data_IF_042000264387
#
_entry.id   IF_042000264387
#
_cell.length_a   1.000
_cell.length_b   1.000
_cell.length_c   1.000
_cell.angle_alpha   90.00
_cell.angle_beta   90.00
_cell.angle_gamma   90.00
#
_symmetry.space_group_name_H-M   'P 1'
#
loop_
_entity.id
_entity.type
_entity.pdbx_description
1 polymer ?
#
# COMPACT_ATOMS: atom_id res chain seq x y z
N UNK A 1 41.10 -14.69 -43.22
CA UNK A 1 41.38 -14.50 -43.38
C UNK A 1 40.23 -14.09 -42.68
N UNK A 2 39.83 -13.66 -41.96
CA UNK A 2 38.86 -13.50 -41.50
C UNK A 2 38.69 -13.65 -40.06
N UNK A 3 37.69 -13.61 -39.90
CA UNK A 3 37.82 -14.26 -39.38
C UNK A 3 37.31 -13.41 -37.91
N UNK A 4 36.67 -13.01 -37.22
CA UNK A 4 36.88 -12.82 -36.36
C UNK A 4 35.89 -12.10 -35.59
N UNK A 5 35.57 -12.26 -35.45
CA UNK A 5 34.66 -11.39 -34.90
C UNK A 5 33.38 -11.95 -34.03
N UNK A 6 33.18 -11.95 -33.10
CA UNK A 6 32.97 -12.18 -32.19
C UNK A 6 32.50 -11.88 -30.96
N UNK A 7 32.44 -12.20 -30.20
CA UNK A 7 32.52 -11.47 -29.41
C UNK A 7 31.18 -10.63 -28.62
N UNK A 8 31.05 -10.88 -27.89
CA UNK A 8 30.43 -10.06 -27.56
C UNK A 8 29.42 -9.90 -26.89
N UNK A 9 29.01 -10.57 -25.93
CA UNK A 9 27.70 -10.36 -26.62
C UNK A 9 27.50 -10.42 -24.92
N UNK A 10 28.27 -11.29 -23.95
CA UNK A 10 27.91 -11.45 -22.79
C UNK A 10 27.65 -10.93 -21.86
N UNK A 11 27.35 -9.29 -21.81
CA UNK A 11 28.11 -8.80 -20.65
C UNK A 11 26.62 -8.01 -20.44
N UNK A 12 25.34 -8.39 -20.36
CA UNK A 12 24.56 -7.09 -20.31
C UNK A 12 23.71 -7.94 -19.33
N UNK A 13 23.94 -9.09 -18.94
CA UNK A 13 22.44 -9.92 -17.92
C UNK A 13 22.70 -9.35 -16.52
N UNK A 14 23.43 -8.94 -15.57
CA UNK A 14 23.67 -8.25 -14.25
C UNK A 14 22.73 -7.73 -13.99
N UNK A 15 22.26 -6.60 -14.55
CA UNK A 15 21.73 -6.02 -13.46
C UNK A 15 20.27 -5.66 -13.50
N UNK A 16 20.01 -6.84 -13.70
CA UNK A 16 18.24 -6.54 -13.56
C UNK A 16 17.41 -7.43 -12.44
N UNK A 17 18.74 -8.15 -11.56
CA UNK A 17 18.34 -8.74 -10.70
C UNK A 17 17.97 -8.07 -9.18
N UNK A 18 18.57 -7.12 -8.89
CA UNK A 18 18.45 -5.98 -7.65
C UNK A 18 17.11 -5.41 -7.74
N UNK A 19 16.52 -5.22 -8.59
CA UNK A 19 15.14 -4.60 -8.53
C UNK A 19 14.16 -5.27 -8.17
N UNK A 20 14.17 -6.77 -8.72
CA UNK A 20 13.14 -8.05 -8.76
C UNK A 20 13.16 -8.44 -7.39
N UNK A 21 14.49 -8.19 -6.40
CA UNK A 21 14.33 -8.98 -5.09
C UNK A 21 13.42 -8.07 -4.41
N UNK A 22 13.74 -6.95 -4.69
CA UNK A 22 13.44 -5.49 -3.89
C UNK A 22 11.63 -6.06 -4.15
N UNK A 23 11.50 -5.96 -5.27
CA UNK A 23 9.64 -6.06 -5.89
C UNK A 23 9.11 -7.49 -5.19
N UNK A 24 9.84 -8.37 -4.75
CA UNK A 24 9.08 -9.55 -3.90
C UNK A 24 8.72 -9.69 -2.60
N UNK A 25 9.67 -8.22 -1.49
CA UNK A 25 9.32 -8.01 -0.06
C UNK A 25 7.97 -7.55 -0.05
N UNK A 26 6.95 -7.89 1.05
CA UNK A 26 5.89 -7.63 1.61
C UNK A 26 6.20 -6.27 2.18
N UNK A 27 4.99 -5.50 1.55
CA UNK A 27 4.58 -4.32 1.67
C UNK A 27 3.41 -3.86 2.48
N UNK A 28 3.71 -2.63 3.42
CA UNK A 28 2.50 -2.09 4.31
C UNK A 28 2.25 -0.63 3.64
N UNK A 29 1.11 -0.10 3.54
CA UNK A 29 0.53 0.91 3.61
C UNK A 29 0.61 1.64 4.45
N UNK A 30 0.64 2.63 5.44
CA UNK A 30 0.11 2.70 7.07
C UNK A 30 -0.36 4.65 6.83
N UNK A 31 -1.39 4.68 7.30
CA UNK A 31 -2.04 5.79 7.09
C UNK A 31 -2.35 6.48 8.39
N UNK A 32 -1.80 7.37 9.11
CA UNK A 32 -2.04 7.93 10.49
C UNK A 32 -3.38 9.23 9.99
N UNK A 33 -4.27 8.94 11.06
CA UNK A 33 -5.76 9.91 10.94
C UNK A 33 -6.06 10.15 12.20
N UNK A 34 -6.33 11.69 12.13
CA UNK A 34 -6.96 11.84 13.15
C UNK A 34 -8.51 12.20 12.82
N UNK A 35 -9.19 11.91 14.23
CA UNK A 35 -10.65 12.49 13.86
C UNK A 35 -11.25 12.25 15.14
N UNK A 36 -12.64 13.22 15.11
CA UNK A 36 -13.53 13.26 16.59
C UNK A 36 -13.96 12.33 17.05
N UNK A 37 -14.15 10.85 16.12
CA UNK A 37 -14.93 10.04 16.71
C UNK A 37 -14.44 8.59 16.09
N UNK A 38 -13.11 8.11 16.46
CA UNK A 38 -12.16 7.23 16.25
C UNK A 38 -13.33 5.56 16.01
N UNK A 39 -14.32 6.14 16.80
CA UNK A 39 -15.31 4.51 16.46
C UNK A 39 -15.98 4.10 15.50
N UNK A 40 -16.12 5.26 15.02
CA UNK A 40 -17.08 5.37 13.52
C UNK A 40 -16.38 5.51 12.74
N UNK A 41 -15.28 5.91 12.80
CA UNK A 41 -14.17 6.00 11.67
C UNK A 41 -13.64 4.38 11.60
N UNK A 42 -13.27 3.73 12.72
CA UNK A 42 -12.81 2.47 12.72
C UNK A 42 -13.74 1.62 11.54
N UNK A 43 -15.00 1.91 12.26
CA UNK A 43 -16.04 0.74 11.82
C UNK A 43 -16.60 1.07 10.24
N UNK A 44 -16.51 2.56 10.38
CA UNK A 44 -16.36 2.72 8.38
C UNK A 44 -15.52 2.04 7.55
N UNK A 45 -14.35 2.03 7.86
CA UNK A 45 -12.91 1.70 6.99
C UNK A 45 -13.19 0.23 7.28
N UNK A 46 -13.27 -0.64 8.09
CA UNK A 46 -13.56 -1.84 8.22
C UNK A 46 -14.65 -2.31 7.69
N UNK A 47 -16.13 -1.67 7.77
CA UNK A 47 -17.31 -2.30 6.98
C UNK A 47 -17.56 -2.07 5.38
N UNK A 48 -17.52 -0.81 5.25
CA UNK A 48 -17.62 0.03 3.85
C UNK A 48 -16.25 -0.31 2.80
N UNK A 49 -15.14 0.63 3.86
CA UNK A 49 -14.09 0.52 3.00
C UNK A 49 -13.68 -0.84 2.35
N UNK A 50 -13.80 -2.26 3.07
CA UNK A 50 -13.23 -3.38 2.92
C UNK A 50 -14.12 -3.84 1.76
N UNK A 51 -15.52 -3.97 2.10
CA UNK A 51 -16.76 -3.96 0.72
C UNK A 51 -16.40 -3.26 -0.56
N UNK A 52 -15.87 -2.22 -0.17
CA UNK A 52 -15.16 -1.31 -2.07
C UNK A 52 -13.90 -2.22 -2.32
N UNK A 53 -13.29 -2.42 -1.32
CA UNK A 53 -11.98 -3.32 -1.81
C UNK A 53 -12.33 -4.51 -2.22
N UNK A 54 -13.23 -5.36 -1.52
CA UNK A 54 -13.73 -7.00 -1.96
C UNK A 54 -14.14 -6.28 -3.48
N UNK A 55 -15.21 -5.43 -3.70
CA UNK A 55 -15.96 -5.82 -4.83
C UNK A 55 -15.32 -4.95 -6.35
N UNK A 56 -14.15 -4.96 -5.91
CA UNK A 56 -13.01 -4.11 -6.75
C UNK A 56 -11.91 -5.63 -7.03
N UNK A 57 -11.76 -6.74 -6.10
CA UNK A 57 -10.91 -7.91 -6.65
C UNK A 57 -9.34 -7.09 -5.81
N UNK A 58 -9.76 -6.18 -4.48
CA UNK A 58 -8.50 -5.63 -4.46
C UNK A 58 -8.13 -7.31 -3.12
N UNK A 59 -6.59 -7.34 -2.87
CA UNK A 59 -6.17 -8.64 -2.11
C UNK A 59 -5.14 -7.46 -1.35
N UNK A 60 -5.48 -6.32 -1.28
CA UNK A 60 -5.12 -5.74 0.00
C UNK A 60 -5.82 -6.14 1.42
N UNK A 61 -5.14 -6.82 2.26
CA UNK A 61 -5.48 -6.80 3.79
C UNK A 61 -5.29 -5.69 5.01
N UNK A 62 -6.86 -4.84 4.88
CA UNK A 62 -6.60 -4.16 5.71
C UNK A 62 -6.83 -4.35 7.32
N UNK A 63 -6.65 -3.69 7.92
CA UNK A 63 -6.30 -3.35 9.47
C UNK A 63 -6.54 -1.91 10.27
N UNK A 64 -7.13 -2.04 11.24
CA UNK A 64 -7.62 -0.74 11.63
C UNK A 64 -6.90 -0.78 13.19
N UNK A 65 -5.76 -0.15 13.65
CA UNK A 65 -5.05 0.26 14.87
C UNK A 65 -5.59 1.63 15.79
N UNK A 66 -5.74 1.62 16.52
CA UNK A 66 -5.55 2.98 18.02
C UNK A 66 -4.44 2.91 18.79
N UNK A 67 -4.25 4.27 18.40
CA UNK A 67 -2.50 4.32 19.28
C UNK A 67 -3.15 4.74 20.63
N UNK A 68 -3.23 4.30 21.42
CA UNK A 68 -3.34 4.31 23.26
C UNK A 68 -2.26 5.28 23.76
N UNK A 69 -1.23 4.83 23.98
CA UNK A 69 -0.03 5.16 24.63
C UNK A 69 0.12 6.43 24.33
N UNK A 70 1.55 6.98 24.97
CA UNK A 70 1.85 8.20 24.84
C UNK A 70 3.13 8.50 23.52
N UNK A 71 3.22 9.35 23.04
CA UNK A 71 3.89 9.69 21.38
C UNK A 71 3.21 10.18 20.93
N UNK A 72 4.10 11.08 19.54
CA UNK A 72 3.59 11.48 18.40
C UNK A 72 1.85 11.35 18.28
N UNK A 73 1.50 9.85 17.77
CA UNK A 73 0.56 9.45 17.19
C UNK A 73 -0.99 8.49 18.31
N UNK A 74 -0.65 9.48 19.62
CA UNK A 74 -1.71 9.14 20.78
C UNK A 74 -2.75 9.14 20.52
N UNK A 75 -3.93 8.57 20.61
CA UNK A 75 -4.78 9.12 20.20
C UNK A 75 -5.33 8.81 18.47
N UNK A 76 -4.35 8.72 17.61
CA UNK A 76 -4.81 8.78 16.19
C UNK A 76 -5.37 7.07 15.92
N UNK A 77 -5.78 7.01 14.74
CA UNK A 77 -6.38 5.83 14.01
C UNK A 77 -5.60 5.80 13.17
N UNK A 78 -4.85 4.53 12.94
CA UNK A 78 -3.98 3.71 11.95
C UNK A 78 -4.44 2.79 11.09
N UNK A 79 -4.65 2.94 9.66
CA UNK A 79 -4.80 1.98 9.03
C UNK A 79 -3.73 1.64 8.23
N UNK A 80 -3.69 0.06 8.24
CA UNK A 80 -2.58 -0.76 7.31
C UNK A 80 -3.54 -1.29 6.72
N UNK A 81 -2.62 -1.73 5.36
CA UNK A 81 -3.44 -2.38 4.02
C UNK A 81 -1.73 -2.93 3.96
N UNK A 82 -1.97 -4.62 3.76
CA UNK A 82 -1.02 -4.84 3.85
C UNK A 82 -1.12 -5.89 2.11
N UNK A 83 0.05 -5.92 1.40
CA UNK A 83 -0.02 -6.54 0.35
C UNK A 83 1.69 -7.39 0.40
N UNK A 84 1.70 -8.55 -0.60
CA UNK A 84 2.47 -9.62 -0.64
C UNK A 84 3.76 -8.92 -1.30
N UNK A 85 3.82 -8.26 -2.10
CA UNK A 85 4.95 -7.49 -2.85
C UNK A 85 4.39 -6.13 -3.42
N UNK A 86 5.47 -5.19 -3.60
CA UNK A 86 5.51 -3.68 -4.16
C UNK A 86 4.81 -4.50 -5.76
N UNK A 87 5.04 -5.21 -6.26
CA UNK A 87 4.73 -5.63 -7.46
C UNK A 87 2.73 -5.95 -7.26
N UNK A 88 2.39 -6.56 -6.59
CA UNK A 88 1.13 -6.62 -5.82
C UNK A 88 0.18 -5.45 -5.64
N UNK A 89 0.74 -4.67 -4.84
CA UNK A 89 0.36 -3.51 -4.65
C UNK A 89 -0.04 -2.70 -5.94
N UNK A 90 1.31 -2.58 -6.72
CA UNK A 90 0.67 -2.09 -8.17
C UNK A 90 -0.13 -2.63 -9.03
N UNK A 91 -0.17 -3.36 -8.99
CA UNK A 91 -1.76 -4.60 -9.61
C UNK A 91 -2.68 -4.04 -8.75
N UNK A 92 -2.74 -4.03 -7.94
CA UNK A 92 -3.67 -3.78 -7.12
C UNK A 92 -4.62 -2.41 -7.49
N UNK A 93 -3.56 -1.40 -7.24
CA UNK A 93 -3.82 0.00 -7.76
C UNK A 93 -4.50 0.34 -8.97
N UNK A 94 -4.25 -0.27 -9.71
CA UNK A 94 -4.85 -0.71 -11.19
C UNK A 94 -6.64 -1.05 -11.40
N UNK A 95 -6.63 -1.68 -10.31
CA UNK A 95 -8.28 -2.13 -9.73
C UNK A 95 -8.77 -1.45 -9.10
N UNK A 96 -8.27 -0.40 -8.90
CA UNK A 96 -8.98 0.74 -7.58
C UNK A 96 -8.71 2.17 -7.79
N UNK A 97 -7.72 2.40 -8.92
CA UNK A 97 -7.73 4.00 -9.47
C UNK A 97 -9.03 4.06 -10.48
N UNK A 98 -9.77 5.02 -10.69
CA UNK A 98 -10.77 5.70 -11.40
C UNK A 98 -12.02 5.09 -10.96
N UNK A 99 -12.21 4.28 -9.70
CA UNK A 99 -13.30 3.64 -9.80
C UNK A 99 -14.07 5.12 -9.07
N UNK A 100 -15.36 5.19 -9.45
CA UNK A 100 -16.16 6.23 -8.99
C UNK A 100 -16.59 6.16 -7.33
N UNK A 101 -17.32 5.25 -6.91
CA UNK A 101 -17.73 4.72 -6.04
C UNK A 101 -16.83 4.82 -4.59
N UNK A 102 -15.30 4.21 -5.26
CA UNK A 102 -14.79 4.29 -3.86
C UNK A 102 -14.31 5.55 -3.82
N UNK A 103 -13.92 6.71 -4.98
CA UNK A 103 -13.51 7.73 -5.18
C UNK A 103 -14.46 8.68 -4.19
N UNK A 104 -15.66 8.58 -4.40
CA UNK A 104 -16.48 9.16 -3.65
C UNK A 104 -17.15 8.86 -2.09
N UNK A 105 -16.61 7.59 -1.63
CA UNK A 105 -16.99 7.32 -0.25
C UNK A 105 -15.38 8.28 0.46
N UNK A 106 -14.41 8.20 -0.34
CA UNK A 106 -12.57 8.79 0.18
C UNK A 106 -12.98 9.97 0.54
N UNK A 107 -13.88 10.57 -0.64
CA UNK A 107 -14.51 12.34 -0.17
C UNK A 107 -14.90 12.39 1.15
N UNK A 108 -15.98 11.25 0.87
CA UNK A 108 -16.82 11.44 2.36
C UNK A 108 -15.71 11.33 4.01
N UNK A 109 -15.41 10.13 3.44
CA UNK A 109 -14.28 9.98 4.97
C UNK A 109 -13.18 11.27 5.23
N UNK A 110 -12.55 11.86 3.89
CA UNK A 110 -12.35 13.60 4.09
C UNK A 110 -12.93 14.21 5.05
N UNK A 111 -14.23 14.42 4.83
CA UNK A 111 -14.98 15.48 5.93
C UNK A 111 -14.85 14.77 7.56
N UNK A 112 -14.56 13.37 7.74
CA UNK A 112 -14.86 13.32 9.18
C UNK A 112 -12.90 12.87 9.86
N UNK A 113 -12.10 13.17 8.91
CA UNK A 113 -10.70 12.72 9.06
C UNK A 113 -9.57 13.76 8.91
N UNK A 114 -8.83 13.64 8.97
CA UNK A 114 -7.64 14.64 8.85
C UNK A 114 -6.54 13.83 8.58
N UNK A 115 -5.61 13.40 7.94
CA UNK A 115 -4.79 12.45 7.40
C UNK A 115 -3.71 13.37 7.88
N UNK A 116 -2.62 12.56 8.74
CA UNK A 116 -1.17 12.97 9.38
C UNK A 116 -0.40 12.54 8.31
N UNK A 117 -0.55 11.59 7.97
CA UNK A 117 0.56 10.85 7.44
C UNK A 117 0.48 9.54 6.15
N UNK A 118 0.96 9.50 5.24
CA UNK A 118 0.29 8.59 4.43
C UNK A 118 1.60 7.93 4.09
N UNK A 119 2.38 6.38 4.27
CA UNK A 119 3.85 6.24 4.31
C UNK A 119 3.71 4.50 3.69
N UNK A 120 4.81 4.40 3.08
CA UNK A 120 4.68 3.08 2.21
C UNK A 120 6.30 2.04 3.43
N UNK A 121 5.81 1.08 3.56
CA UNK A 121 6.89 0.02 4.54
C UNK A 121 6.81 -0.62 3.71
N UNK A 122 8.28 -1.65 3.74
CA UNK A 122 9.18 -2.69 2.83
C UNK A 122 9.58 -3.69 3.75
N UNK A 123 9.35 -4.59 3.77
CA UNK A 123 9.98 -5.46 4.61
C UNK A 123 11.14 -5.77 4.45
N UNK A 124 12.00 -5.43 6.16
CA UNK A 124 13.72 -5.33 5.70
C UNK A 124 14.06 -6.61 6.29
N UNK A 125 14.54 -7.92 6.11
CA UNK A 125 15.05 -8.69 6.26
C UNK A 125 16.73 -8.27 6.29
N UNK A 126 16.99 -9.08 7.72
CA UNK A 126 18.87 -9.17 8.46
C UNK A 126 19.43 -9.93 7.67
#
# INVERSE_FOLDING_TARGET
MKSKLVLIAATILLSISAPLLAADAPVMRVIVVQTDNPGTYIKEVLETGQAHLKRLGSIGHLRAWKAKYTGRDAGSVIIAIEFPSLSALAEDEKKTAGDPALSAWIRDLDKIRKIVSDSLYVESKP
#
